data_IF_487169945181
#
_entry.id   IF_487169945181
#
_cell.length_a   1.000
_cell.length_b   1.000
_cell.length_c   1.000
_cell.angle_alpha   90.00
_cell.angle_beta   90.00
_cell.angle_gamma   90.00
#
_symmetry.space_group_name_H-M   'P 1'
#
loop_
_entity.id
_entity.type
_entity.pdbx_description
1 polymer ?
#
# COMPACT_ATOMS: atom_id res chain seq x y z
N UNK A 1 3.54 37.20 -17.57
CA UNK A 1 3.82 36.33 -17.36
C UNK A 1 3.70 35.92 -15.81
N UNK A 2 2.86 35.00 -15.74
CA UNK A 2 3.02 34.71 -14.40
C UNK A 2 4.46 33.81 -13.85
N UNK A 3 4.37 33.70 -12.33
CA UNK A 3 5.46 33.64 -11.85
C UNK A 3 5.46 31.98 -11.89
N UNK A 4 4.66 31.11 -11.96
CA UNK A 4 4.54 29.79 -12.02
C UNK A 4 4.82 29.33 -13.82
N UNK A 5 4.44 30.20 -14.46
CA UNK A 5 4.80 30.18 -15.87
C UNK A 5 6.36 30.38 -15.89
N UNK A 6 7.03 31.11 -15.60
CA UNK A 6 8.22 31.51 -15.57
C UNK A 6 9.70 30.56 -15.01
N UNK A 7 8.43 29.84 -14.08
CA UNK A 7 9.10 28.38 -13.33
C UNK A 7 9.08 26.76 -13.83
N UNK A 8 8.15 27.24 -14.72
CA UNK A 8 7.63 25.74 -15.93
C UNK A 8 8.55 26.15 -16.81
N UNK A 9 8.97 27.03 -17.44
CA UNK A 9 10.00 27.28 -18.83
C UNK A 9 10.95 27.06 -17.95
N UNK A 10 11.73 27.49 -17.20
CA UNK A 10 13.01 27.41 -16.50
C UNK A 10 13.04 25.86 -16.21
N UNK A 11 12.40 25.01 -15.87
CA UNK A 11 12.28 23.67 -15.67
C UNK A 11 12.29 22.61 -17.35
N UNK A 12 11.87 23.49 -18.15
CA UNK A 12 12.04 22.29 -19.47
C UNK A 12 13.65 22.85 -20.09
N UNK A 13 14.54 23.62 -19.58
CA UNK A 13 15.63 24.11 -19.92
C UNK A 13 16.49 23.42 -19.25
N UNK A 14 16.66 22.93 -18.01
CA UNK A 14 17.39 22.49 -17.29
C UNK A 14 17.06 20.82 -16.58
N UNK A 15 17.74 19.52 -17.37
CA UNK A 15 18.24 18.82 -16.75
C UNK A 15 18.44 18.48 -14.96
N UNK A 16 17.10 19.38 -14.38
CA UNK A 16 17.47 19.47 -12.99
C UNK A 16 17.30 18.09 -12.05
N UNK A 17 18.98 17.96 -11.51
CA UNK A 17 19.20 17.14 -10.64
C UNK A 17 18.24 16.58 -9.83
N UNK A 18 18.27 14.79 -9.68
CA UNK A 18 16.86 14.01 -8.97
C UNK A 18 17.07 15.08 -7.24
N UNK A 19 15.28 15.52 -6.83
CA UNK A 19 15.80 15.95 -5.74
C UNK A 19 16.29 15.30 -5.01
N UNK A 20 17.00 15.76 -3.42
CA UNK A 20 17.64 14.80 -2.26
C UNK A 20 16.59 14.12 -2.19
N UNK A 21 16.36 13.17 -1.13
CA UNK A 21 15.50 11.91 -0.59
C UNK A 21 15.72 12.96 0.72
N UNK A 22 14.70 14.01 1.19
CA UNK A 22 14.13 14.27 2.31
C UNK A 22 12.94 13.24 2.65
N UNK A 23 13.20 12.84 3.53
CA UNK A 23 11.86 11.38 3.28
C UNK A 23 10.59 11.79 3.61
N UNK A 24 10.14 10.60 1.92
CA UNK A 24 8.95 10.34 1.87
C UNK A 24 7.83 10.95 2.40
N UNK A 25 7.08 12.24 2.92
CA UNK A 25 6.19 12.62 3.28
C UNK A 25 5.08 13.03 2.67
N UNK A 26 3.91 12.04 3.13
CA UNK A 26 2.61 12.26 2.34
C UNK A 26 2.19 13.17 2.88
N UNK A 27 1.32 14.25 2.00
CA UNK A 27 0.57 15.67 2.00
C UNK A 27 -0.28 15.58 3.19
N UNK A 28 -0.14 16.28 4.01
CA UNK A 28 -1.07 16.52 5.42
C UNK A 28 -2.58 16.72 5.00
N UNK A 29 -2.94 17.11 3.79
CA UNK A 29 -4.62 16.77 2.92
C UNK A 29 -4.84 15.42 2.85
N UNK A 30 -3.77 14.69 2.65
CA UNK A 30 -3.90 13.00 2.50
C UNK A 30 -4.37 12.56 3.38
N UNK A 31 -3.82 12.52 4.49
CA UNK A 31 -3.66 12.04 5.92
C UNK A 31 -4.75 12.68 6.41
N UNK A 32 -5.73 13.75 6.62
CA UNK A 32 -6.96 14.21 6.81
C UNK A 32 -8.27 13.56 6.00
N UNK A 33 -7.63 13.52 4.59
CA UNK A 33 -8.81 12.70 3.49
C UNK A 33 -8.80 11.15 4.14
N UNK A 34 -7.74 10.42 4.56
CA UNK A 34 -7.75 9.11 5.14
C UNK A 34 -8.62 9.09 6.14
N UNK A 35 -8.17 9.73 7.12
CA UNK A 35 -8.98 9.75 8.24
C UNK A 35 -10.27 10.08 7.87
N UNK A 36 -10.83 11.08 6.89
CA UNK A 36 -12.00 11.22 6.74
C UNK A 36 -13.31 10.12 6.11
N UNK A 37 -12.30 9.02 6.31
CA UNK A 37 -13.37 7.46 5.29
C UNK A 37 -12.96 6.70 6.20
N UNK A 38 -13.99 6.81 7.86
CA UNK A 38 -13.92 5.65 8.75
C UNK A 38 -14.31 4.17 8.49
N UNK A 39 -15.27 3.96 7.05
CA UNK A 39 -15.66 2.87 6.99
C UNK A 39 -14.87 2.32 5.21
N UNK A 40 -13.90 2.80 4.87
CA UNK A 40 -13.28 2.43 3.17
C UNK A 40 -11.60 2.51 4.25
N UNK A 41 -11.21 1.37 3.92
CA UNK A 41 -9.31 0.93 4.39
C UNK A 41 -8.89 1.86 3.36
N UNK A 42 -7.71 2.48 3.78
CA UNK A 42 -7.23 3.49 2.69
C UNK A 42 -5.90 3.21 3.11
N UNK A 43 -4.68 3.50 2.48
CA UNK A 43 -3.44 3.43 2.66
C UNK A 43 -2.93 4.34 1.30
N UNK A 44 -1.62 4.60 1.97
CA UNK A 44 -0.83 5.62 0.76
C UNK A 44 0.63 4.88 0.61
N UNK A 45 0.96 4.63 -0.87
CA UNK A 45 2.72 3.99 -1.27
C UNK A 45 3.67 4.50 -2.15
N UNK A 46 4.48 4.40 -1.98
CA UNK A 46 5.36 5.02 -3.52
C UNK A 46 5.42 3.97 -4.09
N UNK A 47 6.48 4.21 -5.47
CA UNK A 47 6.61 3.55 -6.50
C UNK A 47 7.08 2.19 -6.37
N UNK A 48 7.55 1.96 -5.21
CA UNK A 48 8.30 0.62 -4.79
C UNK A 48 7.46 -0.12 -4.07
N UNK A 49 5.98 0.53 -3.73
CA UNK A 49 5.21 -0.03 -3.07
C UNK A 49 5.28 -0.57 -1.42
N UNK A 50 6.13 0.76 -0.94
CA UNK A 50 6.66 1.07 0.37
C UNK A 50 5.40 1.68 1.00
N UNK A 51 4.42 1.18 2.22
CA UNK A 51 3.96 2.22 2.97
C UNK A 51 3.93 3.07 3.21
N UNK A 52 3.56 4.53 3.05
CA UNK A 52 3.62 5.41 4.00
C UNK A 52 2.98 5.93 4.73
N UNK A 53 1.79 5.62 4.78
CA UNK A 53 0.35 6.03 4.74
C UNK A 53 -0.43 5.10 5.54
N UNK A 54 -1.04 5.38 6.54
CA UNK A 54 -2.44 3.49 6.57
C UNK A 54 -3.21 3.89 7.53
N UNK A 55 -4.52 3.83 7.55
CA UNK A 55 -5.73 3.97 8.45
C UNK A 55 -5.88 2.86 9.27
N UNK A 56 -6.37 3.17 10.60
CA UNK A 56 -6.27 1.68 11.17
C UNK A 56 -7.16 0.56 10.74
N UNK A 57 -8.39 0.83 9.79
CA UNK A 57 -9.52 -0.02 9.15
C UNK A 57 -8.40 -1.10 8.20
N UNK A 58 -7.22 -0.40 7.12
CA UNK A 58 -6.67 -1.25 6.24
C UNK A 58 -5.53 -1.61 7.64
N UNK A 59 -5.05 -1.62 8.70
CA UNK A 59 -3.90 -1.83 9.06
C UNK A 59 -4.44 -3.21 9.58
N UNK A 60 -6.53 -3.45 9.71
CA UNK A 60 -6.81 -4.69 10.71
C UNK A 60 -7.11 -5.46 9.85
N UNK A 61 -7.32 -5.21 8.58
CA UNK A 61 -7.08 -6.12 7.11
C UNK A 61 -5.96 -7.23 7.11
N UNK A 62 -4.37 -6.30 8.00
CA UNK A 62 -3.29 -7.37 7.52
C UNK A 62 -2.52 -6.33 8.49
N UNK A 63 -1.88 -7.32 9.83
CA UNK A 63 -1.07 -6.38 9.99
C UNK A 63 0.70 -5.94 9.11
N UNK A 64 0.45 -6.32 7.76
CA UNK A 64 2.05 -5.88 6.87
C UNK A 64 1.16 -4.67 6.59
N UNK A 65 0.19 -3.93 6.85
CA UNK A 65 -0.34 -2.92 6.07
C UNK A 65 0.32 -1.73 7.42
N UNK A 66 1.63 -1.37 7.54
CA UNK A 66 2.44 -0.26 8.35
C UNK A 66 3.26 0.19 7.82
N UNK A 67 2.98 1.68 8.23
CA UNK A 67 3.98 2.24 7.98
C UNK A 67 5.83 1.64 7.30
N UNK A 68 6.30 1.91 6.55
CA UNK A 68 7.77 1.65 6.07
C UNK A 68 7.91 -0.33 5.98
N UNK A 69 6.45 -0.81 5.99
CA UNK A 69 6.64 -2.15 5.25
C UNK A 69 6.34 -2.31 3.85
N UNK A 70 7.17 -2.83 2.81
CA UNK A 70 7.03 -2.78 1.19
C UNK A 70 5.60 -4.21 1.39
N UNK A 71 4.99 -3.91 0.61
CA UNK A 71 4.30 -4.38 0.55
C UNK A 71 3.61 -5.60 -0.02
N UNK A 72 4.70 -5.48 -1.37
CA UNK A 72 5.01 -6.67 -2.05
C UNK A 72 5.63 -7.29 -1.84
N UNK A 73 7.16 -7.00 -1.31
CA UNK A 73 7.65 -7.82 -0.06
C UNK A 73 6.69 -8.54 0.72
N UNK A 74 5.99 -8.38 1.31
CA UNK A 74 4.98 -8.92 2.24
C UNK A 74 4.24 -9.65 1.75
N UNK A 75 3.51 -9.48 0.82
CA UNK A 75 2.54 -10.24 0.07
C UNK A 75 3.59 -11.87 -0.94
N UNK A 76 4.28 -11.46 -1.26
CA UNK A 76 5.29 -12.66 -1.39
C UNK A 76 6.20 -14.01 -1.20
N UNK A 77 6.60 -13.14 0.38
CA UNK A 77 7.51 -14.18 1.33
C UNK A 77 6.65 -13.66 2.78
N UNK A 78 5.63 -13.35 3.23
CA UNK A 78 5.34 -13.48 4.21
C UNK A 78 3.84 -14.67 4.22
N UNK A 79 3.99 -15.91 4.63
CA UNK A 79 2.84 -17.14 4.16
C UNK A 79 1.15 -16.59 5.11
N UNK A 80 1.38 -15.83 5.68
CA UNK A 80 0.31 -14.96 6.53
C UNK A 80 -0.61 -14.75 5.24
N UNK A 81 0.21 -13.60 4.37
CA UNK A 81 -0.51 -12.61 3.26
C UNK A 81 -1.12 -13.86 2.28
N UNK A 82 -0.05 -15.06 1.88
CA UNK A 82 -0.65 -16.29 1.43
C UNK A 82 -1.58 -16.85 1.97
N UNK A 83 -2.05 -17.37 2.66
CA UNK A 83 -3.06 -17.66 4.15
C UNK A 83 -4.72 -16.88 4.09
N UNK A 84 -4.35 -15.56 3.58
CA UNK A 84 -5.09 -14.32 3.90
C UNK A 84 -5.87 -14.19 2.53
N UNK A 85 -5.44 -13.96 1.69
CA UNK A 85 -5.36 -13.93 -0.05
C UNK A 85 -5.88 -14.46 -0.95
N UNK A 86 -6.92 -15.11 -0.74
CA UNK A 86 -7.78 -15.97 -2.09
C UNK A 86 -7.51 -15.46 -3.63
N UNK A 87 -7.21 -14.32 -3.97
CA UNK A 87 -6.67 -13.98 -4.76
C UNK A 87 -4.66 -13.70 -5.11
N UNK A 88 -4.35 -14.19 -4.15
CA UNK A 88 -2.92 -13.86 -4.31
C UNK A 88 -1.92 -14.30 -5.45
N UNK A 89 -2.59 -15.27 -6.74
CA UNK A 89 -2.03 -15.49 -7.26
C UNK A 89 -1.84 -14.47 -8.55
N UNK A 90 -3.21 -13.80 -8.72
CA UNK A 90 -3.50 -12.81 -9.37
C UNK A 90 -2.62 -11.54 -8.69
N UNK A 91 -2.69 -11.25 -7.36
CA UNK A 91 -2.37 -9.94 -7.00
C UNK A 91 -0.65 -9.86 -6.94
N UNK A 92 0.35 -11.34 -6.54
CA UNK A 92 1.73 -11.36 -6.97
C UNK A 92 2.02 -10.95 -8.50
N UNK A 93 1.15 -11.46 -9.39
CA UNK A 93 1.46 -11.48 -10.95
C UNK A 93 1.91 -9.64 -11.09
N UNK A 94 -0.22 -9.10 -10.61
CA UNK A 94 -0.34 -7.38 -11.05
C UNK A 94 1.07 -7.06 -10.37
N UNK A 95 1.47 -7.34 -9.43
CA UNK A 95 2.68 -6.51 -8.62
C UNK A 95 3.70 -6.53 -8.94
N UNK A 96 4.28 -7.83 -9.19
CA UNK A 96 5.34 -8.12 -10.39
C UNK A 96 5.65 -7.38 -11.47
N UNK A 97 4.06 -7.04 -12.17
CA UNK A 97 4.24 -6.25 -13.47
C UNK A 97 4.10 -4.97 -13.29
N UNK A 98 4.04 -4.59 -12.71
CA UNK A 98 3.89 -2.92 -11.96
C UNK A 98 5.02 -2.67 -11.44
N UNK A 99 5.92 -3.33 -10.87
CA UNK A 99 7.61 -2.87 -10.25
C UNK A 99 8.08 -3.01 -11.73
N UNK A 100 7.88 -4.00 -12.56
CA UNK A 100 8.72 -3.77 -13.93
C UNK A 100 8.47 -2.46 -14.78
N UNK A 101 7.37 -2.33 -14.61
CA UNK A 101 7.08 -0.90 -15.79
C UNK A 101 7.27 0.33 -14.60
N UNK A 102 7.62 0.23 -13.45
CA UNK A 102 8.15 1.14 -12.57
C UNK A 102 9.90 1.04 -12.79
N UNK A 103 10.08 0.36 -12.66
CA UNK A 103 11.63 -0.25 -13.04
C UNK A 103 12.19 0.63 -14.88
N UNK A 104 11.28 0.32 -15.53
CA UNK A 104 11.50 1.19 -16.61
C UNK A 104 12.53 1.73 -17.06
N UNK A 105 11.33 3.15 -16.52
CA UNK A 105 11.85 4.88 -17.10
C UNK A 105 13.24 4.64 -15.53
N UNK A 106 13.00 3.66 -14.53
CA UNK A 106 13.66 4.14 -13.60
C UNK A 106 14.65 3.10 -13.72
N UNK A 107 15.43 2.97 -14.73
CA UNK A 107 16.57 1.88 -14.38
C UNK A 107 17.71 1.94 -14.01
N UNK A 108 18.31 2.92 -13.04
CA UNK A 108 19.07 3.64 -12.79
C UNK A 108 18.77 4.20 -11.43
N UNK A 109 17.53 3.77 -10.98
CA UNK A 109 17.19 3.72 -9.71
C UNK A 109 17.79 2.52 -8.76
N UNK A 110 18.54 2.86 -7.59
CA UNK A 110 19.31 2.13 -7.06
C UNK A 110 18.22 0.92 -5.83
N UNK A 111 17.37 1.90 -5.43
CA UNK A 111 16.40 0.96 -4.38
C UNK A 111 15.80 0.02 -5.15
N UNK A 112 14.89 0.49 -6.49
CA UNK A 112 14.48 -0.38 -7.45
C UNK A 112 15.47 -1.99 -7.71
N UNK A 113 16.52 -1.35 -8.20
CA UNK A 113 17.92 -2.70 -8.32
C UNK A 113 17.63 -3.40 -6.99
N UNK A 114 17.89 -3.14 -5.69
CA UNK A 114 18.02 -3.73 -4.30
C UNK A 114 16.18 -4.69 -4.65
N UNK A 115 15.62 -3.84 -4.46
CA UNK A 115 13.98 -4.88 -4.44
C UNK A 115 13.86 -6.21 -5.22
N UNK A 116 13.96 -5.88 -6.36
CA UNK A 116 14.32 -6.97 -7.78
C UNK A 116 15.31 -7.60 -7.23
N UNK A 117 16.44 -7.04 -6.85
CA UNK A 117 17.55 -8.17 -6.46
C UNK A 117 17.68 -8.83 -4.65
N UNK A 118 16.50 -8.20 -4.20
CA UNK A 118 16.18 -8.97 -2.76
C UNK A 118 15.54 -10.41 -3.48
N UNK A 119 14.40 -9.34 -3.91
CA UNK A 119 12.90 -11.07 -4.45
C UNK A 119 13.37 -12.05 -5.11
N UNK A 120 14.58 -11.72 -6.25
CA UNK A 120 14.34 -12.41 -7.16
C UNK A 120 15.66 -13.17 -6.17
N UNK A 121 16.45 -13.38 -5.17
CA UNK A 121 16.69 -14.05 -3.96
C UNK A 121 16.37 -15.28 -3.33
N UNK A 122 14.69 -14.46 -2.68
CA UNK A 122 13.91 -15.02 -1.49
C UNK A 122 12.58 -15.20 -1.92
N UNK A 123 12.10 -15.35 -3.35
CA UNK A 123 10.79 -15.56 -3.65
C UNK A 123 10.99 -16.16 -4.71
N UNK A 124 10.71 -17.44 -5.16
CA UNK A 124 10.42 -18.25 -6.20
C UNK A 124 9.38 -17.84 -7.38
N UNK A 125 8.58 -17.63 -6.25
CA UNK A 125 7.03 -16.77 -7.31
C UNK A 125 7.83 -15.59 -8.00
N UNK A 126 8.53 -14.58 -7.53
CA UNK A 126 8.86 -13.41 -7.83
C UNK A 126 9.67 -13.93 -8.96
N UNK A 127 10.57 -14.70 -9.09
CA UNK A 127 11.67 -15.33 -10.24
C UNK A 127 10.83 -15.91 -11.35
N UNK A 128 9.43 -16.19 -11.27
CA UNK A 128 8.70 -16.87 -12.16
C UNK A 128 8.31 -16.12 -12.78
N UNK A 129 7.19 -15.01 -12.15
CA UNK A 129 6.74 -14.21 -13.03
C UNK A 129 7.65 -13.01 -13.23
N UNK A 130 8.57 -12.79 -12.90
CA UNK A 130 9.55 -11.95 -13.31
C UNK A 130 10.55 -12.19 -14.90
N UNK A 131 10.63 -13.65 -15.23
CA UNK A 131 11.29 -13.83 -16.38
C UNK A 131 9.74 -13.93 -17.04
N UNK A 132 8.63 -13.29 -16.83
CA UNK A 132 7.23 -13.86 -18.15
C UNK A 132 7.97 -12.22 -18.74
N UNK A 133 8.58 -11.21 -17.72
CA UNK A 133 8.42 -9.92 -18.24
C UNK A 133 7.52 -8.91 -18.94
N UNK A 134 6.20 -9.53 -18.04
CA UNK A 134 4.80 -8.76 -18.16
C UNK A 134 4.91 -7.21 -17.52
N UNK A 135 4.46 -6.65 -17.92
CA UNK A 135 4.46 -5.08 -17.57
C UNK A 135 2.75 -4.26 -17.61
N UNK A 136 1.88 -4.23 -16.65
CA UNK A 136 0.84 -3.56 -16.22
C UNK A 136 0.70 -2.04 -16.03
N UNK A 137 -0.13 -1.66 -16.35
CA UNK A 137 -0.66 -0.14 -15.21
C UNK A 137 -0.94 -0.92 -13.75
N UNK A 138 -0.97 0.42 -13.02
CA UNK A 138 -1.51 0.49 -12.12
C UNK A 138 -3.27 0.77 -12.49
N UNK A 139 -3.61 -0.28 -11.87
CA UNK A 139 -5.67 -0.11 -11.88
C UNK A 139 -6.44 -0.56 -11.04
N UNK A 140 -7.69 -0.20 -10.95
CA UNK A 140 -8.37 -0.66 -9.50
C UNK A 140 -8.58 -2.37 -9.89
N UNK A 141 -8.61 -2.60 -8.54
CA UNK A 141 -9.11 -4.00 -7.89
C UNK A 141 -9.27 -4.79 -7.21
N UNK A 142 -10.44 -6.00 -7.73
CA UNK A 142 -11.17 -6.86 -6.45
C UNK A 142 -9.93 -7.69 -5.56
N UNK A 143 -9.88 -7.47 -4.41
CA UNK A 143 -9.05 -8.04 -3.49
C UNK A 143 -10.27 -8.97 -2.87
N UNK A 144 -9.55 -10.00 -2.59
CA UNK A 144 -10.31 -11.29 -2.21
C UNK A 144 -9.65 -12.12 -1.01
N UNK A 145 -10.25 -11.87 0.72
CA UNK A 145 -9.59 -12.10 1.93
C UNK A 145 -10.32 -12.92 2.36
N UNK A 146 -9.74 -13.78 3.09
CA UNK A 146 -10.09 -14.79 4.30
C UNK A 146 -9.72 -14.38 5.42
N UNK A 147 -10.32 -13.15 6.00
CA UNK A 147 -9.79 -12.70 7.48
C UNK A 147 -10.42 -13.56 8.89
N UNK A 148 -9.26 -13.75 9.76
CA UNK A 148 -9.31 -14.54 10.42
C UNK A 148 -10.15 -14.48 11.28
N UNK A 149 -11.13 -13.06 11.66
CA UNK A 149 -12.11 -12.97 12.24
C UNK A 149 -13.31 -12.21 12.04
N UNK A 150 -13.34 -12.21 10.78
CA UNK A 150 -14.58 -11.41 9.93
C UNK A 150 -14.95 -12.57 8.53
N UNK A 151 -13.76 -13.43 8.44
CA UNK A 151 -14.19 -14.20 7.03
C UNK A 151 -14.05 -13.74 5.84
N UNK A 152 -14.75 -14.20 4.84
CA UNK A 152 -14.83 -13.52 3.40
C UNK A 152 -14.90 -12.05 3.26
N UNK A 153 -14.39 -11.62 2.71
CA UNK A 153 -14.21 -10.09 2.62
C UNK A 153 -13.73 -10.60 1.19
N UNK A 154 -14.93 -9.14 0.50
CA UNK A 154 -14.45 -9.09 -0.87
C UNK A 154 -14.47 -7.32 -1.03
N UNK A 155 -13.52 -6.81 -1.43
CA UNK A 155 -13.39 -4.92 -1.23
C UNK A 155 -12.50 -4.27 -3.03
N UNK A 156 -13.13 -3.80 -3.09
CA UNK A 156 -12.78 -3.17 -4.48
C UNK A 156 -11.70 -1.69 -4.29
N UNK A 157 -10.78 -1.65 -4.86
CA UNK A 157 -9.82 -1.04 -4.49
C UNK A 157 -9.32 -0.43 -5.34
N UNK A 158 -9.59 1.22 -5.45
CA UNK A 158 -9.17 2.17 -6.40
C UNK A 158 -7.83 2.88 -6.13
N UNK A 159 -7.18 3.12 -7.34
CA UNK A 159 -5.85 3.82 -6.90
C UNK A 159 -5.84 4.92 -7.53
N UNK A 160 -5.86 6.33 -6.95
CA UNK A 160 -5.36 7.44 -6.87
C UNK A 160 -3.89 7.90 -7.28
N UNK A 161 -3.03 8.65 -8.01
CA UNK A 161 -1.94 9.25 -7.66
C UNK A 161 -2.05 10.59 -7.38
N UNK A 162 -1.54 10.53 -6.47
CA UNK A 162 -0.95 12.31 -5.83
C UNK A 162 -0.03 12.76 -6.14
N UNK A 163 -0.57 13.95 -6.88
CA UNK A 163 -0.22 14.90 -7.55
C UNK A 163 0.70 15.50 -7.13
N UNK A 164 1.96 16.35 -7.55
CA UNK A 164 3.31 17.05 -6.77
C UNK A 164 4.00 16.25 -5.55
N UNK A 165 3.63 14.48 -6.52
CA UNK A 165 4.62 13.46 -5.21
C UNK A 165 5.63 12.85 -6.23
N UNK A 166 6.75 12.41 -5.80
CA UNK A 166 7.40 11.66 -6.55
C UNK A 166 6.46 10.37 -6.86
N UNK A 167 5.44 9.97 -7.70
CA UNK A 167 4.68 8.82 -7.74
C UNK A 167 3.59 7.99 -6.50
N UNK A 168 3.59 8.97 -5.50
CA UNK A 168 3.12 8.28 -4.37
C UNK A 168 1.54 7.84 -4.97
N UNK A 169 0.83 6.93 -4.21
CA UNK A 169 -0.64 6.40 -4.66
C UNK A 169 -1.61 6.16 -3.45
N UNK A 170 -2.36 7.03 -3.58
CA UNK A 170 -3.54 6.66 -2.39
C UNK A 170 -4.46 5.48 -3.03
N UNK A 171 -4.76 4.19 -2.28
CA UNK A 171 -5.43 3.08 -2.64
C UNK A 171 -6.58 3.50 -1.27
N UNK A 172 -7.57 3.23 -1.92
CA UNK A 172 -9.01 3.35 -0.86
C UNK A 172 -9.56 2.06 -1.38
N UNK A 173 -10.46 1.42 -0.42
CA UNK A 173 -10.74 -0.04 -0.58
C UNK A 173 -12.46 0.17 -0.23
N UNK A 174 -13.35 -0.48 -0.65
CA UNK A 174 -14.69 -0.49 -0.28
C UNK A 174 -15.30 -1.72 -0.97
N UNK A 175 -16.23 -2.38 -0.15
CA UNK A 175 -17.00 -2.89 0.04
C UNK A 175 -18.23 -2.79 -1.46
N UNK A 176 -18.67 -3.35 -1.83
CA UNK A 176 -19.92 -3.15 -3.16
C UNK A 176 -21.35 -2.43 -2.09
N UNK A 177 -21.78 -1.56 -2.11
CA UNK A 177 -23.12 -1.10 -1.35
C UNK A 177 -24.51 -2.55 -1.78
N UNK A 178 -24.48 -2.42 -0.04
CA UNK A 178 -25.47 -3.98 -0.36
C UNK A 178 -25.16 -5.26 -0.38
N UNK A 179 -23.91 -5.53 -0.20
CA UNK A 179 -23.40 -7.04 -0.23
C UNK A 179 -22.93 -7.13 1.61
N UNK A 180 -22.65 -8.25 1.73
CA UNK A 180 -22.51 -8.68 2.55
C UNK A 180 -20.93 -8.47 3.72
N UNK A 181 -20.14 -7.64 2.20
CA UNK A 181 -18.55 -7.35 2.40
C UNK A 181 -18.52 -6.07 3.08
N UNK A 182 -19.70 -5.35 3.43
CA UNK A 182 -20.01 -3.88 4.05
C UNK A 182 -20.31 -4.20 5.71
N UNK A 183 -21.42 -5.41 5.92
CA UNK A 183 -21.18 -5.86 7.18
C UNK A 183 -20.15 -6.60 7.98
N UNK A 184 -19.07 -7.08 7.43
CA UNK A 184 -18.17 -7.82 7.93
C UNK A 184 -17.06 -6.91 7.42
N UNK A 185 -17.21 -5.99 7.31
CA UNK A 185 -16.04 -4.60 7.04
C UNK A 185 -16.32 -3.61 8.60
N UNK A 186 -17.32 -3.26 8.43
CA UNK A 186 -18.31 -2.83 9.80
C UNK A 186 -18.13 -3.38 11.40
N UNK A 187 -17.86 -4.55 11.09
CA UNK A 187 -17.91 -5.49 12.03
C UNK A 187 -16.37 -5.51 12.46
N UNK A 188 -15.41 -5.48 11.52
CA UNK A 188 -14.05 -5.11 11.72
C UNK A 188 -13.36 -4.05 12.23
N UNK A 189 -14.22 -2.89 11.95
CA UNK A 189 -14.15 -1.65 12.36
C UNK A 189 -14.71 -1.51 14.29
N UNK A 190 -15.81 -2.36 13.89
CA UNK A 190 -16.34 -2.30 15.80
C UNK A 190 -15.44 -3.09 16.56
N UNK A 191 -14.37 -4.50 16.07
CA UNK A 191 -13.96 -5.33 17.04
C UNK A 191 -12.07 -4.20 16.86
N UNK A 192 -11.72 -3.07 16.51
CA UNK A 192 -10.93 -2.23 16.34
C UNK A 192 -11.15 -1.13 17.60
N UNK A 193 -12.28 -1.16 17.58
CA UNK A 193 -13.02 0.23 18.36
C UNK A 193 -12.88 -0.15 19.94
N UNK A 194 -13.11 -1.89 20.00
CA UNK A 194 -13.45 -2.55 20.87
C UNK A 194 -12.40 -2.83 22.26
N UNK A 195 -10.90 -2.90 20.94
CA UNK A 195 -9.60 -3.54 21.27
C UNK A 195 -8.87 -2.17 22.06
N UNK A 196 -9.28 -1.07 21.42
CA UNK A 196 -8.69 0.31 21.95
C UNK A 196 -9.52 0.94 23.40
N UNK A 197 -10.72 0.49 23.58
CA UNK A 197 -11.61 0.38 25.07
C UNK A 197 -10.78 -0.66 25.83
N UNK A 198 -10.14 -1.24 26.01
CA UNK A 198 -10.01 -2.13 26.85
C UNK A 198 -8.80 -1.63 27.59
N UNK A 199 -8.83 -1.27 28.77
CA UNK A 199 -7.51 -0.43 29.66
C UNK A 199 -6.92 -1.92 29.69
N UNK A 200 -5.27 -2.04 30.26
CA UNK A 200 -4.39 -2.79 30.23
C UNK A 200 -4.44 -3.05 31.67
N UNK A 201 -4.74 -4.37 32.08
CA UNK A 201 -4.68 -4.47 33.41
C UNK A 201 -3.62 -3.92 34.47
N UNK A 202 -4.03 -2.89 35.28
CA UNK A 202 -2.65 -2.31 35.93
C UNK A 202 -2.13 -3.26 36.52
N UNK A 203 -0.43 -3.84 36.16
CA UNK A 203 0.88 -4.59 36.75
C UNK A 203 0.30 -3.99 38.35
N UNK A 204 0.51 -4.82 39.22
CA UNK A 204 0.61 -4.12 41.08
C UNK A 204 2.08 -3.61 41.02
N UNK A 205 2.53 -2.90 41.00
CA UNK A 205 4.26 -2.32 42.04
C UNK A 205 4.78 -3.38 42.60
N UNK A 206 5.68 -3.86 42.63
CA UNK A 206 6.40 -4.80 43.30
C UNK A 206 6.94 -3.65 44.56
N UNK A 207 6.18 -4.12 46.16
CA UNK A 207 6.41 -3.94 47.38
C UNK A 207 7.68 -4.86 47.61
N UNK A 208 8.79 -4.16 47.67
CA UNK A 208 9.60 -4.15 48.96
C UNK A 208 10.90 -3.59 48.70
#
# INVERSE_FOLDING_TARGET
MDADETAYLRGLAQELPAPRRTGEKVPDSILELIDGLPNNPAYVQNKYTDCLAVDPLCAALSPNYKVGVNLLTAVLLDPRERELRRDWDDLTEEGVAILRTELGPNVNDPRLKELVGDLSVRSERFRQLWARHDVRPRKSRLSQLTHPEVGDLELRSDKLTIGGTDSMTLVISHAVPGSRDVESLALLGSLIASNHEQPQPNQPSPKD
#
